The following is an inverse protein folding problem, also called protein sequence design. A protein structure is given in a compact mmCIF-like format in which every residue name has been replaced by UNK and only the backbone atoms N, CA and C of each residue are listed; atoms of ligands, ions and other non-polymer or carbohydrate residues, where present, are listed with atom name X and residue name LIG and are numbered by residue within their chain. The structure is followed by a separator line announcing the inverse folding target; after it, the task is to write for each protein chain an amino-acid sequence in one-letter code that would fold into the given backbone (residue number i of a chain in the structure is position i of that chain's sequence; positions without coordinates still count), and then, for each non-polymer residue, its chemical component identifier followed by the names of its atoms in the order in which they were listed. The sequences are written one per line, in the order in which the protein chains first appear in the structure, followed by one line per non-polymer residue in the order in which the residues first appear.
data_IF_367102105680
#
_entry.id   IF_367102105680
#
_cell.length_a   1.000
_cell.length_b   1.000
_cell.length_c   1.000
_cell.angle_alpha   90.00
_cell.angle_beta   90.00
_cell.angle_gamma   90.00
#
_symmetry.space_group_name_H-M   'P 1'
#
loop_
_entity.id
_entity.type
_entity.pdbx_description
1 polymer ?
#
# COMPACT_ATOMS: atom_id res chain seq x y z
N UNK A 1 18.39 13.51 -15.42
CA UNK A 1 18.05 12.20 -14.68
C UNK A 1 17.18 11.45 -15.54
N UNK A 2 17.57 10.30 -15.98
CA UNK A 2 16.82 9.00 -16.48
C UNK A 2 15.98 8.26 -15.57
N UNK A 3 13.94 8.01 -16.05
CA UNK A 3 13.60 7.36 -15.65
C UNK A 3 13.04 6.01 -16.27
N UNK A 4 12.90 5.32 -15.14
CA UNK A 4 12.37 4.29 -15.61
C UNK A 4 11.13 3.21 -15.10
N UNK A 5 9.80 2.77 -16.00
CA UNK A 5 9.01 2.35 -14.98
C UNK A 5 8.98 0.58 -14.91
N UNK A 6 8.89 0.63 -13.94
CA UNK A 6 9.39 -0.87 -13.35
C UNK A 6 8.16 -2.05 -13.00
N UNK A 7 6.96 -1.54 -12.93
CA UNK A 7 5.77 -1.93 -12.79
C UNK A 7 4.61 -1.28 -12.46
N UNK A 8 3.25 -1.45 -12.85
CA UNK A 8 2.14 -1.08 -12.71
C UNK A 8 1.89 -1.70 -11.39
N UNK A 9 0.76 -1.20 -10.11
CA UNK A 9 0.75 -1.63 -8.86
C UNK A 9 -0.78 -1.36 -8.52
N UNK A 10 -0.97 -2.00 -7.28
CA UNK A 10 -1.91 -1.13 -6.69
C UNK A 10 -2.13 -1.65 -5.27
N UNK A 11 -2.86 -0.14 -5.12
CA UNK A 11 -3.11 -0.95 -3.33
C UNK A 11 -3.63 -1.78 -2.49
N UNK A 12 -3.72 -2.01 -1.29
CA UNK A 12 -4.52 -2.65 -1.15
C UNK A 12 -5.11 -2.76 0.62
N UNK A 13 -6.41 -2.80 0.75
CA UNK A 13 -6.23 -2.65 2.47
C UNK A 13 -6.28 -4.15 3.07
N UNK A 14 -5.50 -4.86 4.06
CA UNK A 14 -5.62 -5.89 4.65
C UNK A 14 -5.80 -6.23 5.61
N UNK A 15 -6.24 -7.46 6.35
CA UNK A 15 -6.38 -7.03 7.82
C UNK A 15 -6.30 -8.75 8.04
N UNK A 16 -6.65 -8.91 9.69
CA UNK A 16 -6.34 -10.56 10.09
C UNK A 16 -7.83 -10.89 9.95
N UNK A 17 -7.94 -12.10 11.40
CA UNK A 17 -8.87 -12.46 11.32
C UNK A 17 -10.13 -11.67 12.48
N UNK A 18 -9.26 -10.56 13.28
CA UNK A 18 -10.24 -9.83 13.94
C UNK A 18 -11.25 -9.04 13.31
N UNK A 19 -11.00 -8.78 12.11
CA UNK A 19 -12.05 -7.77 11.26
C UNK A 19 -12.73 -9.02 10.42
N UNK A 20 -12.81 -10.38 10.69
CA UNK A 20 -13.64 -11.80 9.96
C UNK A 20 -14.46 -11.25 9.61
N UNK A 21 -15.60 -10.05 9.86
CA UNK A 21 -16.80 -9.78 9.35
C UNK A 21 -16.79 -8.61 8.10
N UNK A 22 -15.50 -8.30 7.46
CA UNK A 22 -15.43 -7.70 6.47
C UNK A 22 -14.71 -8.77 5.17
N UNK A 23 -14.24 -9.48 5.74
CA UNK A 23 -13.56 -10.76 4.46
C UNK A 23 -15.61 -11.09 3.62
N UNK A 24 -14.94 -11.11 2.35
CA UNK A 24 -16.43 -11.54 0.98
C UNK A 24 -17.32 -9.94 0.29
N UNK A 25 -17.07 -8.84 1.92
CA UNK A 25 -18.00 -7.71 1.70
C UNK A 25 -16.94 -6.69 0.78
N UNK A 26 -18.29 -5.76 0.44
CA UNK A 26 -17.21 -4.78 -0.33
C UNK A 26 -17.81 -3.07 0.76
N UNK A 27 -16.56 -2.69 1.37
CA UNK A 27 -17.11 -1.44 1.65
C UNK A 27 -17.12 0.08 1.10
N UNK A 28 -18.24 0.71 1.30
CA UNK A 28 -17.90 1.87 1.35
C UNK A 28 -16.63 2.59 2.08
N UNK A 29 -15.82 3.27 1.12
CA UNK A 29 -14.56 4.58 1.86
C UNK A 29 -15.58 4.87 3.26
N UNK A 30 -16.66 5.42 2.66
CA UNK A 30 -17.34 6.01 4.07
C UNK A 30 -17.35 5.04 5.50
N UNK A 31 -17.61 3.58 5.30
CA UNK A 31 -17.77 2.59 6.07
C UNK A 31 -16.53 2.56 6.61
N UNK A 32 -15.47 2.21 5.52
CA UNK A 32 -13.88 2.06 5.98
C UNK A 32 -13.67 3.14 6.97
N UNK A 33 -13.97 4.05 7.15
CA UNK A 33 -13.84 5.39 8.00
C UNK A 33 -13.91 4.76 9.25
N UNK A 34 -14.57 4.23 9.75
CA UNK A 34 -15.30 3.58 11.16
C UNK A 34 -14.36 2.47 11.59
N UNK A 35 -13.08 2.05 10.83
CA UNK A 35 -12.54 0.86 11.46
C UNK A 35 -10.83 1.47 11.70
N UNK A 36 -10.18 1.12 12.13
CA UNK A 36 -8.87 1.72 12.36
C UNK A 36 -7.75 1.47 11.19
N UNK A 37 -7.29 2.38 10.63
CA UNK A 37 -6.80 2.39 9.55
C UNK A 37 -5.19 2.27 10.05
N UNK A 38 -4.23 1.74 9.45
CA UNK A 38 -3.20 2.10 9.93
C UNK A 38 -1.86 1.92 8.53
N UNK A 39 -0.81 3.18 8.10
CA UNK A 39 -0.60 3.13 6.92
C UNK A 39 0.85 4.14 7.04
N UNK A 40 1.08 4.24 6.24
CA UNK A 40 2.59 5.03 6.32
C UNK A 40 2.22 6.22 6.87
N UNK A 41 3.25 7.21 7.06
CA UNK A 41 3.29 8.68 7.52
C UNK A 41 3.02 9.11 6.29
N UNK A 42 2.98 10.57 6.44
CA UNK A 42 2.53 11.66 5.24
C UNK A 42 3.38 11.77 4.44
N UNK A 43 4.49 11.56 5.05
CA UNK A 43 5.75 11.84 3.65
C UNK A 43 5.94 10.51 2.66
N UNK A 44 4.91 9.91 2.94
CA UNK A 44 4.78 8.54 1.88
C UNK A 44 4.01 8.73 0.80
N UNK A 45 4.64 8.47 -0.22
CA UNK A 45 3.21 8.73 -1.85
C UNK A 45 1.98 8.11 -1.83
N UNK A 46 2.17 6.82 -0.79
CA UNK A 46 1.24 6.04 -0.64
C UNK A 46 -0.40 6.71 0.27
N UNK A 47 0.72 7.32 1.33
CA UNK A 47 -0.36 7.97 2.15
C UNK A 47 -1.15 9.46 1.86
N UNK A 48 0.03 10.33 0.80
CA UNK A 48 -0.98 10.88 -0.24
C UNK A 48 -1.96 10.72 -0.60
N UNK A 49 -1.72 9.51 -1.50
CA UNK A 49 -2.62 8.72 -2.27
C UNK A 49 -3.45 8.43 -2.22
N UNK A 50 -3.86 7.98 -0.32
CA UNK A 50 -5.33 7.65 0.01
C UNK A 50 -5.60 8.83 1.01
N UNK A 51 -4.99 9.58 1.12
CA UNK A 51 -5.51 11.10 2.21
C UNK A 51 -6.72 11.84 0.64
N UNK A 52 -5.95 11.87 -0.91
CA UNK A 52 -6.12 12.06 -1.95
C UNK A 52 -7.54 11.47 -2.22
N UNK A 53 -7.70 10.15 -2.15
CA UNK A 53 -8.54 9.53 -2.81
C UNK A 53 -9.86 9.62 -1.71
N UNK A 54 -9.71 9.73 -0.10
CA UNK A 54 -10.82 10.41 0.77
C UNK A 54 -11.24 11.50 0.54
N UNK A 55 -10.38 12.38 0.14
CA UNK A 55 -10.92 14.17 -0.31
C UNK A 55 -11.95 14.11 -1.01
N UNK A 56 -11.36 13.46 -2.57
CA UNK A 56 -12.52 12.84 -3.57
C UNK A 56 -13.69 12.95 -3.30
N UNK A 57 -13.93 11.97 -1.92
CA UNK A 57 -15.00 11.36 -1.97
C UNK A 57 -16.02 12.09 -0.80
N UNK A 58 -14.85 13.73 -0.31
CA UNK A 58 -15.72 14.50 0.77
C UNK A 58 -15.61 13.79 2.13
N UNK A 59 -14.53 12.94 2.28
CA UNK A 59 -14.10 12.17 3.02
C UNK A 59 -13.38 12.76 3.91
N UNK A 60 -12.95 12.60 5.38
CA UNK A 60 -11.50 12.68 5.54
C UNK A 60 -10.82 11.23 6.60
N UNK A 61 -9.91 11.34 6.01
CA UNK A 61 -9.10 9.97 6.72
C UNK A 61 -8.33 10.43 7.97
N UNK A 62 -8.80 9.63 9.31
CA UNK A 62 -7.75 9.79 10.63
C UNK A 62 -7.19 8.31 10.63
N UNK A 63 -5.74 8.39 10.23
CA UNK A 63 -5.02 6.86 10.49
C UNK A 63 -4.77 6.84 11.89
N UNK A 64 -5.42 5.84 12.48
CA UNK A 64 -5.31 5.34 13.78
C UNK A 64 -3.86 5.00 14.36
N UNK A 65 -2.93 4.21 13.37
CA UNK A 65 -1.77 4.32 13.30
C UNK A 65 -0.35 4.97 11.95
N UNK A 66 0.30 5.72 12.42
CA UNK A 66 1.10 6.02 11.28
C UNK A 66 2.57 5.23 11.54
N UNK A 67 3.30 4.65 10.38
CA UNK A 67 4.28 4.05 10.30
C UNK A 67 5.51 4.47 8.98
N UNK A 68 6.23 4.52 8.94
CA UNK A 68 7.66 4.34 8.37
C UNK A 68 7.60 3.33 7.35
N UNK A 69 7.11 2.21 7.95
CA UNK A 69 7.82 0.86 7.30
C UNK A 69 6.51 0.25 6.80
N UNK A 70 6.44 -0.36 5.76
CA UNK A 70 5.45 -1.57 4.96
C UNK A 70 5.41 -2.34 5.59
N UNK A 71 6.59 -3.24 5.91
CA UNK A 71 6.66 -4.74 6.81
C UNK A 71 6.29 -4.40 8.42
N UNK A 72 6.41 -3.49 8.83
CA UNK A 72 5.72 -3.09 10.20
C UNK A 72 4.47 -3.41 10.00
N UNK A 73 3.46 -2.31 9.62
CA UNK A 73 2.44 -2.25 8.80
C UNK A 73 1.49 -3.81 8.96
N UNK A 74 2.35 -4.37 7.85
CA UNK A 74 2.00 -5.62 7.81
C UNK A 74 2.72 -6.64 9.22
N UNK A 75 3.13 -6.57 9.42
CA UNK A 75 3.06 -7.24 10.95
C UNK A 75 2.12 -6.59 12.26
N UNK A 76 2.17 -5.52 12.02
CA UNK A 76 0.58 -5.05 12.73
C UNK A 76 -0.78 -5.36 12.30
N UNK A 77 -0.56 -5.39 11.04
CA UNK A 77 -2.29 -6.04 10.55
C UNK A 77 -1.93 -7.89 11.28
N UNK A 78 -1.24 -8.47 11.29
CA UNK A 78 -1.18 -9.71 11.64
C UNK A 78 -1.47 -9.75 13.13
N UNK A 79 -1.26 -8.63 13.85
CA UNK A 79 -1.63 -9.15 15.59
C UNK A 79 -2.88 -8.87 15.81
N UNK A 80 -3.58 -8.15 14.67
CA UNK A 80 -4.82 -7.31 14.45
C UNK A 80 -5.03 -6.21 15.23
N UNK A 81 -4.28 -5.06 15.15
CA UNK A 81 -4.14 -3.88 15.61
C UNK A 81 -5.12 -2.68 14.54
N UNK A 82 -5.10 -3.18 13.28
CA UNK A 82 -5.85 -2.61 12.54
C UNK A 82 -5.71 -3.23 11.12
N UNK A 83 -6.82 -2.52 9.95
CA UNK A 83 -6.60 -2.61 8.65
C UNK A 83 -5.75 -1.81 7.48
N UNK A 84 -4.52 -2.77 7.64
CA UNK A 84 -3.05 -1.76 6.72
C UNK A 84 -3.71 -1.86 5.49
N UNK A 85 -2.76 -0.42 4.73
CA UNK A 85 -3.02 0.30 3.64
C UNK A 85 -1.91 -0.26 2.86
N UNK A 86 -1.72 -0.85 2.07
CA UNK A 86 -0.04 -0.85 1.34
C UNK A 86 0.29 -1.34 -0.28
N UNK A 87 0.93 -1.28 -0.64
CA UNK A 87 0.89 -1.68 -2.29
C UNK A 87 1.02 -2.72 -2.26
N UNK A 88 0.24 -3.58 -3.52
CA UNK A 88 0.17 -5.01 -3.31
C UNK A 88 1.30 -5.84 -3.58
N UNK A 89 2.44 -5.11 -3.86
CA UNK A 89 3.79 -5.61 -4.13
C UNK A 89 4.84 -6.04 -2.78
N UNK A 90 4.14 -5.56 -1.22
CA UNK A 90 4.40 -5.83 -0.35
C UNK A 90 4.09 -6.99 0.03
N UNK A 91 2.96 -7.48 -0.05
CA UNK A 91 2.33 -9.09 -0.06
C UNK A 91 3.70 -10.29 -0.75
N UNK A 92 3.95 -10.94 0.34
CA UNK A 92 4.11 -12.24 -0.03
C UNK A 92 3.60 -13.91 0.41
N UNK A 93 3.93 -15.03 0.17
CA UNK A 93 3.20 -16.25 0.60
C UNK A 93 3.45 -16.41 2.41
N UNK A 94 4.17 -15.40 3.64
CA UNK A 94 4.32 -15.19 4.75
C UNK A 94 3.19 -14.18 5.27
N UNK A 95 1.99 -13.82 4.17
CA UNK A 95 1.09 -12.96 4.40
C UNK A 95 -0.53 -13.30 3.88
N UNK A 96 -0.42 -14.53 4.45
CA UNK A 96 -1.25 -16.01 3.58
C UNK A 96 -2.66 -15.57 4.91
N UNK A 97 -1.73 -15.42 6.13
CA UNK A 97 -2.73 -15.17 7.58
C UNK A 97 -4.13 -14.29 7.31
N UNK A 98 -3.75 -13.37 6.20
CA UNK A 98 -4.44 -11.76 5.78
C UNK A 98 -5.07 -11.70 4.84
N UNK A 99 -6.16 -11.10 4.87
CA UNK A 99 -7.41 -11.17 3.70
C UNK A 99 -7.25 -9.66 2.77
N UNK A 100 -7.74 -9.28 2.11
CA UNK A 100 -7.65 -8.37 0.59
C UNK A 100 -9.12 -7.90 1.41
N UNK A 101 -9.21 -6.19 2.18
CA UNK A 101 -10.76 -5.98 2.29
C UNK A 101 -11.17 -5.21 0.97
N UNK A 102 -12.38 -5.39 0.44
CA UNK A 102 -12.51 -4.71 -0.82
C UNK A 102 -13.46 -3.71 -0.52
N UNK A 103 -13.25 -2.69 -1.53
CA UNK A 103 -13.79 -1.87 -1.81
C UNK A 103 -14.70 -1.30 -2.54
N UNK A 104 -16.03 -0.74 -2.24
CA UNK A 104 -16.55 -0.27 -3.49
C UNK A 104 -16.45 1.11 -4.45
N UNK A 105 -15.77 1.60 -4.08
CA UNK A 105 -14.78 1.97 -5.17
C UNK A 105 -13.50 1.71 -5.53
N UNK A 106 -13.25 2.00 -6.70
CA UNK A 106 -12.34 1.21 -6.99
C UNK A 106 -10.85 1.86 -6.88
N UNK A 107 -9.93 1.33 -6.65
CA UNK A 107 -8.51 1.87 -6.49
C UNK A 107 -7.84 2.24 -7.61
N UNK A 108 -7.62 3.53 -7.84
CA UNK A 108 -6.69 3.44 -9.16
C UNK A 108 -5.28 2.43 -9.17
N UNK A 109 -4.80 2.12 -9.86
CA UNK A 109 -3.45 1.81 -10.58
C UNK A 109 -2.33 2.67 -10.46
N UNK A 110 -0.85 2.39 -9.82
CA UNK A 110 -0.03 3.30 -9.75
C UNK A 110 0.73 2.76 -10.14
N UNK A 111 2.20 3.80 -11.11
CA UNK A 111 3.37 3.38 -11.34
C UNK A 111 4.51 3.12 -10.50
N UNK A 112 5.15 2.13 -10.40
CA UNK A 112 6.55 1.92 -9.50
C UNK A 112 7.38 2.47 -11.00
N UNK A 113 8.43 3.68 -10.49
CA UNK A 113 9.65 3.89 -11.35
C UNK A 113 10.50 4.32 -10.55
N UNK A 114 11.63 4.25 -10.96
CA UNK A 114 12.77 4.62 -10.48
C UNK A 114 13.35 5.44 -11.79
N UNK A 115 13.84 6.35 -11.07
CA UNK A 115 14.66 7.74 -11.27
C UNK A 115 16.25 7.45 -10.97
N UNK A 116 17.18 7.44 -12.01
CA UNK A 116 18.01 7.39 -11.90
C UNK A 116 19.19 8.40 -12.56
N UNK A 117 20.79 8.21 -12.75
CA UNK A 117 21.28 8.99 -13.20
C UNK A 117 22.16 7.48 -14.22
N UNK A 118 22.14 7.86 -15.65
CA UNK A 118 22.61 7.22 -16.07
C UNK A 118 24.34 6.33 -15.70
N UNK A 119 24.70 8.05 -15.83
CA UNK A 119 26.49 8.18 -15.11
C UNK A 119 26.68 7.23 -14.05
N UNK A 120 25.92 7.18 -12.91
CA UNK A 120 26.01 6.00 -11.82
C UNK A 120 25.20 5.01 -11.88
N UNK A 121 25.26 4.37 -12.79
CA UNK A 121 24.61 3.23 -13.37
C UNK A 121 25.83 2.36 -14.08
N UNK A 122 26.82 2.68 -13.73
CA UNK A 122 28.26 2.13 -14.37
C UNK A 122 28.52 0.94 -13.16
N UNK A 123 28.29 0.94 -12.14
CA UNK A 123 28.13 -0.05 -11.31
C UNK A 123 27.63 -1.83 -11.73
N UNK A 124 27.90 -2.77 -11.54
CA UNK A 124 27.42 -4.34 -12.13
C UNK A 124 25.87 -4.39 -11.22
N UNK A 125 26.59 -4.02 -9.72
CA UNK A 125 25.08 -3.93 -9.15
C UNK A 125 24.09 -3.75 -9.00
N UNK A 126 24.28 -2.27 -9.67
CA UNK A 126 23.42 -1.67 -9.95
C UNK A 126 22.49 -1.67 -11.32
N UNK A 127 23.33 -2.47 -12.57
CA UNK A 127 22.68 -2.53 -13.96
C UNK A 127 21.86 -4.57 -13.19
N UNK A 128 21.60 -5.07 -12.61
CA UNK A 128 21.98 -6.30 -12.12
C UNK A 128 21.10 -5.84 -11.12
N UNK A 129 20.45 -5.04 -10.50
CA UNK A 129 19.61 -4.50 -9.67
C UNK A 129 18.25 -4.01 -10.68
N UNK A 130 18.44 -3.19 -12.26
CA UNK A 130 17.32 -2.96 -12.70
C UNK A 130 17.14 -3.66 -13.69
N UNK A 131 18.13 -4.81 -14.30
CA UNK A 131 17.76 -6.09 -15.19
C UNK A 131 16.05 -6.95 -14.13
N UNK A 132 16.69 -7.09 -13.22
CA UNK A 132 15.37 -8.01 -12.43
C UNK A 132 14.04 -7.45 -12.41
N UNK A 133 13.69 -6.49 -12.80
CA UNK A 133 12.73 -6.06 -13.00
C UNK A 133 12.34 -5.72 -14.49
N UNK A 134 12.88 -6.11 -15.23
CA UNK A 134 12.43 -6.36 -16.35
C UNK A 134 11.80 -7.28 -16.67
#
# INVERSE_FOLDING_TARGET
ASFRKIRDFHDVFIANQSFAELQGKKLSLKELQRYPIIMLDRKSTTSEFLHSLFQQHQLDLVPEIELTSNDLLIDLARIGLGIAFIPNFCLSEQTCDLFAVQTEEELPERELVIAYNEQVLTSKAAKEFLSFFD
#
